data_IF_899330317309
#
_entry.id   IF_899330317309
#
_cell.length_a   1.000
_cell.length_b   1.000
_cell.length_c   1.000
_cell.angle_alpha   90.00
_cell.angle_beta   90.00
_cell.angle_gamma   90.00
#
_symmetry.space_group_name_H-M   'P 1'
#
loop_
_entity.id
_entity.type
_entity.pdbx_description
1 polymer ?
#
# COMPACT_ATOMS: atom_id res chain seq x y z
N UNK A 1 -42.97 -76.45 -71.34
CA UNK A 1 -43.28 -75.73 -73.23
C UNK A 1 -41.79 -74.51 -72.82
N UNK A 2 -40.54 -74.76 -73.38
CA UNK A 2 -39.74 -74.46 -73.94
C UNK A 2 -39.16 -73.00 -72.83
N UNK A 3 -38.12 -72.74 -73.02
CA UNK A 3 -37.06 -72.88 -73.67
C UNK A 3 -35.76 -72.16 -72.57
N UNK A 4 -34.89 -72.24 -72.32
CA UNK A 4 -33.25 -71.86 -73.38
C UNK A 4 -32.56 -70.93 -72.57
N UNK A 5 -31.61 -71.26 -71.62
CA UNK A 5 -30.36 -70.90 -71.83
C UNK A 5 -29.48 -69.45 -72.02
N UNK A 6 -28.69 -69.12 -70.96
CA UNK A 6 -27.96 -67.77 -71.54
C UNK A 6 -27.25 -67.36 -70.38
N UNK A 7 -25.83 -68.42 -70.37
CA UNK A 7 -24.51 -67.75 -69.40
C UNK A 7 -24.13 -66.85 -70.01
N UNK A 8 -23.58 -65.71 -68.98
CA UNK A 8 -22.72 -64.65 -69.13
C UNK A 8 -21.95 -64.57 -68.09
N UNK A 9 -20.56 -65.33 -68.40
CA UNK A 9 -19.49 -64.97 -66.99
C UNK A 9 -19.28 -63.67 -66.70
N UNK A 10 -19.81 -63.07 -66.13
CA UNK A 10 -18.93 -61.60 -65.52
C UNK A 10 -17.64 -61.61 -64.24
N UNK A 11 -17.04 -60.88 -64.86
CA UNK A 11 -15.39 -61.06 -64.71
C UNK A 11 -15.29 -60.14 -63.05
N UNK A 12 -15.25 -60.65 -61.84
CA UNK A 12 -14.86 -59.89 -60.51
C UNK A 12 -13.59 -59.46 -60.84
N UNK A 13 -13.97 -57.93 -60.57
CA UNK A 13 -12.92 -57.16 -60.61
C UNK A 13 -12.51 -56.61 -58.80
N UNK A 14 -11.36 -57.30 -58.12
CA UNK A 14 -11.34 -57.25 -57.22
C UNK A 14 -10.26 -55.17 -57.43
N UNK A 15 -11.19 -54.63 -56.82
CA UNK A 15 -10.79 -53.19 -56.10
C UNK A 15 -10.16 -53.21 -54.65
N UNK A 16 -9.30 -52.96 -54.71
CA UNK A 16 -8.78 -52.66 -53.51
C UNK A 16 -8.83 -51.56 -53.06
N UNK A 17 -9.89 -51.09 -52.22
CA UNK A 17 -10.09 -49.75 -52.02
C UNK A 17 -8.93 -49.63 -50.62
N UNK A 18 -7.60 -48.87 -50.81
CA UNK A 18 -6.83 -48.52 -49.23
C UNK A 18 -7.72 -47.45 -48.41
N UNK A 19 -8.52 -47.54 -48.00
CA UNK A 19 -8.61 -46.34 -46.60
C UNK A 19 -7.03 -46.03 -45.89
N UNK A 20 -7.52 -45.21 -46.46
CA UNK A 20 -6.35 -43.95 -45.12
C UNK A 20 -7.26 -43.60 -44.11
N UNK A 21 -6.67 -44.29 -43.24
CA UNK A 21 -7.33 -43.78 -41.94
C UNK A 21 -6.72 -42.10 -41.14
N UNK A 22 -7.41 -41.20 -41.94
CA UNK A 22 -7.16 -39.79 -40.78
C UNK A 22 -7.07 -40.10 -39.44
N UNK A 23 -6.07 -39.87 -38.93
CA UNK A 23 -5.66 -40.22 -37.47
C UNK A 23 -6.20 -38.45 -37.36
N UNK A 24 -7.37 -38.29 -35.93
CA UNK A 24 -7.62 -36.31 -36.08
C UNK A 24 -6.41 -36.11 -35.38
N UNK A 25 -5.29 -35.18 -35.49
CA UNK A 25 -4.23 -34.78 -34.76
C UNK A 25 -5.12 -33.95 -33.81
N UNK A 26 -5.36 -34.35 -32.43
CA UNK A 26 -5.52 -33.46 -31.15
C UNK A 26 -5.06 -32.01 -31.00
N UNK A 27 -5.15 -31.44 -31.39
CA UNK A 27 -4.01 -30.25 -30.53
C UNK A 27 -5.03 -30.15 -29.48
N UNK A 28 -3.95 -30.60 -28.05
CA UNK A 28 -4.42 -30.08 -26.97
C UNK A 28 -3.68 -28.56 -27.30
N UNK A 29 -4.85 -27.47 -27.60
CA UNK A 29 -4.01 -26.35 -26.55
C UNK A 29 -4.30 -26.45 -24.99
N UNK A 30 -3.05 -26.46 -24.72
CA UNK A 30 -2.46 -26.34 -23.46
C UNK A 30 -2.98 -24.55 -23.05
N UNK A 31 -4.15 -24.00 -22.50
CA UNK A 31 -4.85 -22.83 -21.96
C UNK A 31 -3.60 -22.48 -20.95
N UNK A 32 -2.59 -22.21 -20.83
CA UNK A 32 -1.85 -21.30 -20.19
C UNK A 32 -2.73 -20.00 -19.45
N UNK A 33 -3.48 -20.93 -18.39
CA UNK A 33 -4.39 -20.28 -17.44
C UNK A 33 -2.99 -19.33 -16.98
N UNK A 34 -2.51 -18.29 -17.28
CA UNK A 34 -1.58 -17.33 -16.53
C UNK A 34 -2.15 -16.97 -14.95
N UNK A 35 -1.12 -17.91 -14.56
CA UNK A 35 -1.48 -18.13 -12.63
C UNK A 35 -1.12 -17.05 -12.07
N UNK A 36 -2.63 -16.34 -11.63
CA UNK A 36 -2.72 -15.01 -10.65
C UNK A 36 -1.67 -14.30 -10.24
N UNK A 37 -0.50 -13.43 -10.32
CA UNK A 37 0.38 -13.54 -9.20
C UNK A 37 0.08 -12.28 -8.04
N UNK A 38 0.29 -12.64 -7.07
CA UNK A 38 0.26 -12.24 -5.64
C UNK A 38 1.23 -11.38 -5.57
N UNK A 39 1.40 -10.03 -6.19
CA UNK A 39 2.32 -8.77 -6.12
C UNK A 39 2.59 -8.08 -4.83
N UNK A 40 3.38 -7.84 -4.36
CA UNK A 40 4.16 -7.47 -3.03
C UNK A 40 5.02 -6.41 -3.41
N UNK A 41 5.09 -4.94 -3.12
CA UNK A 41 5.68 -3.93 -3.57
C UNK A 41 6.20 -3.15 -2.56
N UNK A 42 7.35 -2.81 -2.32
CA UNK A 42 8.31 -2.37 -0.89
C UNK A 42 9.19 -1.05 -1.34
N UNK A 43 8.53 0.46 -0.85
CA UNK A 43 9.84 1.22 -1.02
C UNK A 43 11.16 1.10 -0.62
N UNK A 44 11.97 1.31 -0.83
CA UNK A 44 13.24 0.80 -0.45
C UNK A 44 13.91 2.23 0.22
N UNK A 45 12.92 3.71 -0.24
CA UNK A 45 13.49 4.67 0.65
C UNK A 45 15.10 4.99 0.62
N UNK A 46 15.61 4.32 -0.28
CA UNK A 46 17.14 5.04 -0.71
C UNK A 46 17.60 6.28 -0.36
N UNK A 47 17.40 7.39 0.73
CA UNK A 47 17.95 8.66 0.56
C UNK A 47 19.40 8.65 0.63
N UNK A 48 20.49 7.73 0.86
CA UNK A 48 22.01 7.65 0.92
C UNK A 48 22.74 7.52 -0.55
N UNK A 49 21.53 7.42 -1.19
CA UNK A 49 22.20 7.31 -2.86
C UNK A 49 21.48 8.24 -3.60
N UNK A 50 22.39 9.12 -4.41
CA UNK A 50 21.42 10.42 -4.92
C UNK A 50 20.65 9.69 -6.50
N UNK A 51 19.50 9.80 -6.46
CA UNK A 51 18.81 8.96 -7.57
C UNK A 51 18.81 7.58 -7.41
N UNK A 52 19.40 6.82 -6.42
CA UNK A 52 18.74 5.37 -5.97
C UNK A 52 18.02 4.97 -5.56
N UNK A 53 17.13 5.28 -5.34
CA UNK A 53 15.50 4.90 -5.09
C UNK A 53 15.12 3.87 -6.07
N UNK A 54 14.39 2.97 -5.06
CA UNK A 54 13.88 1.54 -5.70
C UNK A 54 12.23 1.39 -5.66
N UNK A 55 11.55 0.81 -6.03
CA UNK A 55 10.75 -0.24 -5.51
C UNK A 55 11.01 -2.03 -5.56
N UNK A 56 11.13 -2.43 -4.81
CA UNK A 56 11.58 -3.72 -4.48
C UNK A 56 10.06 -4.69 -4.74
N UNK A 57 10.14 -5.33 -5.52
CA UNK A 57 8.82 -6.32 -6.53
C UNK A 57 9.15 -7.84 -5.82
N UNK A 58 8.06 -8.73 -5.25
CA UNK A 58 8.03 -9.96 -5.18
C UNK A 58 6.92 -10.65 -5.22
N UNK A 59 6.70 -11.86 -5.95
CA UNK A 59 5.81 -12.55 -6.36
C UNK A 59 5.61 -13.59 -5.03
N UNK A 60 3.89 -13.71 -4.98
CA UNK A 60 3.98 -14.64 -3.85
C UNK A 60 3.43 -15.63 -4.62
N UNK A 61 3.87 -17.14 -4.10
CA UNK A 61 3.44 -18.24 -5.10
C UNK A 61 2.49 -18.72 -4.42
N UNK A 62 1.50 -18.32 -3.84
CA UNK A 62 0.11 -18.88 -3.40
C UNK A 62 0.54 -19.38 -1.80
N UNK A 63 1.53 -20.00 -1.42
CA UNK A 63 2.03 -20.73 -0.27
C UNK A 63 3.00 -19.39 0.56
N UNK A 64 2.87 -18.46 0.29
CA UNK A 64 3.98 -17.52 1.34
C UNK A 64 5.28 -17.02 0.86
N UNK A 65 5.81 -18.04 -0.62
CA UNK A 65 7.15 -18.03 -0.49
C UNK A 65 7.21 -16.97 -1.32
N UNK A 66 8.27 -15.52 -1.41
CA UNK A 66 8.64 -14.37 -2.11
C UNK A 66 10.21 -14.54 -2.91
N UNK A 67 9.56 -14.56 -3.88
CA UNK A 67 10.52 -14.46 -5.35
C UNK A 67 10.22 -12.95 -5.79
N UNK A 68 11.75 -12.41 -6.06
CA UNK A 68 11.51 -11.31 -6.70
C UNK A 68 11.17 -11.51 -8.39
N UNK A 69 10.11 -10.22 -8.41
CA UNK A 69 9.57 -10.14 -10.10
C UNK A 69 10.51 -9.63 -10.58
N UNK A 70 10.50 -10.31 -11.99
CA UNK A 70 10.81 -10.03 -13.71
C UNK A 70 11.19 -8.47 -13.86
N UNK A 71 12.79 -8.35 -13.18
CA UNK A 71 13.48 -6.69 -13.34
C UNK A 71 13.21 -6.21 -12.40
N UNK A 72 12.91 -6.57 -11.14
CA UNK A 72 13.45 -6.09 -9.54
C UNK A 72 14.20 -5.61 -8.98
N UNK A 73 14.91 -4.51 -8.73
CA UNK A 73 14.40 -3.37 -7.83
C UNK A 73 13.86 -2.53 -8.99
N UNK A 74 12.79 -1.83 -9.23
CA UNK A 74 12.68 -0.67 -9.96
C UNK A 74 13.27 0.38 -9.66
N UNK A 75 13.90 1.26 -10.62
CA UNK A 75 14.07 2.61 -10.53
C UNK A 75 13.10 4.11 -9.97
N UNK A 76 12.91 4.75 -9.06
CA UNK A 76 12.11 5.93 -9.19
C UNK A 76 12.38 6.70 -9.74
N UNK A 77 14.10 6.90 -10.31
CA UNK A 77 14.40 7.98 -10.75
C UNK A 77 14.60 9.05 -9.71
N UNK A 78 14.51 9.10 -8.50
CA UNK A 78 14.60 10.00 -7.37
C UNK A 78 15.28 9.14 -5.95
N UNK A 79 15.48 10.01 -5.12
CA UNK A 79 16.51 9.32 -3.83
C UNK A 79 14.97 9.79 -2.54
N UNK A 80 15.29 8.80 -2.03
CA UNK A 80 14.52 8.21 -0.48
C UNK A 80 14.78 9.70 0.21
N UNK A 81 14.10 8.80 1.56
CA UNK A 81 13.90 9.84 2.93
C UNK A 81 14.69 9.12 3.98
N UNK A 82 15.88 8.14 3.71
CA UNK A 82 16.60 7.90 5.14
C UNK A 82 17.13 8.80 5.73
N UNK A 83 16.80 8.26 7.01
CA UNK A 83 17.33 9.09 8.27
C UNK A 83 19.07 9.17 8.08
N UNK A 84 19.85 10.33 8.88
CA UNK A 84 20.81 10.55 8.90
C UNK A 84 20.90 9.44 9.46
N UNK A 85 22.71 8.72 9.47
CA UNK A 85 23.48 7.62 10.61
C UNK A 85 23.41 7.96 12.17
N UNK A 86 22.97 7.30 12.72
CA UNK A 86 22.37 7.23 14.46
C UNK A 86 21.22 8.32 15.08
N UNK A 87 20.92 8.69 13.74
CA UNK A 87 18.97 9.38 14.34
C UNK A 87 18.41 8.03 14.29
N UNK A 88 17.48 7.37 15.66
CA UNK A 88 16.58 7.32 15.79
C UNK A 88 15.31 6.98 14.61
N UNK A 89 14.60 6.20 14.41
CA UNK A 89 13.30 6.36 13.05
C UNK A 89 12.96 7.81 13.63
N UNK A 90 13.50 8.78 12.76
CA UNK A 90 12.92 10.02 13.33
C UNK A 90 12.04 10.19 12.42
N UNK A 91 11.18 11.90 12.17
CA UNK A 91 10.30 12.80 12.10
C UNK A 91 9.89 12.54 10.37
N UNK A 92 11.32 12.01 10.10
CA UNK A 92 11.19 11.16 8.06
C UNK A 92 10.62 10.63 7.83
N UNK A 93 10.64 9.26 8.84
CA UNK A 93 10.15 8.21 8.10
C UNK A 93 8.85 7.76 9.04
N UNK A 94 8.47 8.60 9.63
CA UNK A 94 7.18 8.20 10.77
C UNK A 94 6.28 8.84 9.95
N UNK A 95 5.96 8.22 8.88
CA UNK A 95 5.00 8.32 7.57
C UNK A 95 4.46 6.76 7.27
N UNK A 96 2.77 6.77 6.72
CA UNK A 96 2.58 5.53 6.18
C UNK A 96 1.74 6.06 4.68
N UNK A 97 1.93 5.21 4.35
CA UNK A 97 1.68 4.44 2.23
C UNK A 97 2.22 5.64 1.68
N UNK A 98 3.88 5.36 1.61
CA UNK A 98 4.50 5.75 0.81
C UNK A 98 4.50 5.18 -0.49
N UNK A 99 4.01 4.22 -1.12
CA UNK A 99 3.64 3.54 -1.46
C UNK A 99 2.32 2.79 -1.94
N UNK A 100 1.53 3.07 -3.06
CA UNK A 100 0.08 2.95 -3.15
C UNK A 100 -0.69 2.26 -4.48
N UNK A 101 -1.50 1.80 -5.14
CA UNK A 101 -1.90 1.24 -6.36
C UNK A 101 -3.24 1.55 -6.06
N UNK A 102 -3.72 1.63 -7.41
CA UNK A 102 -5.26 2.23 -7.92
C UNK A 102 -5.80 1.03 -7.73
N UNK A 103 -7.14 1.54 -7.68
CA UNK A 103 -8.10 -0.07 -7.20
C UNK A 103 -8.20 -1.16 -8.69
N UNK A 104 -7.85 -0.55 -9.85
CA UNK A 104 -7.74 -1.54 -10.93
C UNK A 104 -6.88 -2.23 -11.21
N UNK A 105 -5.38 -2.32 -10.04
CA UNK A 105 -4.32 -3.06 -10.17
C UNK A 105 -3.42 -2.40 -11.34
N UNK A 106 -3.49 -1.31 -11.92
CA UNK A 106 -3.02 -1.04 -12.63
C UNK A 106 -1.71 0.01 -12.79
N UNK A 107 -1.91 0.74 -12.10
CA UNK A 107 -0.93 1.82 -11.52
C UNK A 107 -0.38 2.08 -10.28
N UNK A 108 1.12 1.94 -9.86
CA UNK A 108 1.40 1.93 -8.91
C UNK A 108 1.81 3.26 -8.67
N UNK A 109 1.80 4.01 -7.67
CA UNK A 109 2.50 5.66 -7.03
C UNK A 109 3.37 5.38 -5.88
N UNK A 110 4.35 6.02 -5.98
CA UNK A 110 5.44 6.00 -4.64
C UNK A 110 6.17 7.38 -4.63
N UNK A 111 6.67 7.38 -3.58
CA UNK A 111 7.68 8.90 -3.39
C UNK A 111 8.42 8.68 -3.31
N UNK A 112 9.52 9.70 -3.56
CA UNK A 112 10.85 10.17 -3.40
C UNK A 112 11.04 11.35 -2.65
N UNK A 113 10.99 10.94 -1.39
CA UNK A 113 11.28 12.04 -0.16
C UNK A 113 11.98 13.09 -0.44
N UNK A 114 13.52 12.95 -1.11
CA UNK A 114 14.68 13.86 -1.15
C UNK A 114 14.55 14.53 -2.33
N UNK A 115 14.32 13.76 -3.59
CA UNK A 115 14.18 14.38 -4.51
C UNK A 115 12.60 15.01 -4.64
N UNK A 116 11.78 15.08 -3.91
CA UNK A 116 10.52 15.79 -4.06
C UNK A 116 9.67 15.48 -5.26
N UNK A 117 9.72 13.56 -5.76
CA UNK A 117 8.71 13.88 -6.65
C UNK A 117 8.35 12.75 -6.27
N UNK A 118 7.18 12.19 -6.78
CA UNK A 118 6.32 11.05 -6.88
C UNK A 118 6.41 10.34 -8.29
N UNK A 119 6.70 8.89 -8.44
CA UNK A 119 7.26 7.75 -9.34
C UNK A 119 6.11 7.62 -9.35
N UNK A 120 5.30 7.15 -10.95
CA UNK A 120 4.46 6.08 -11.24
C UNK A 120 5.01 5.25 -12.10
N UNK A 121 4.06 4.19 -12.07
CA UNK A 121 4.64 3.05 -13.27
C UNK A 121 3.37 2.12 -13.30
N UNK A 122 3.39 1.56 -14.81
CA UNK A 122 2.63 0.25 -15.07
C UNK A 122 2.58 -0.74 -13.91
N UNK A 123 1.62 -1.20 -13.87
CA UNK A 123 1.94 -2.87 -13.18
C UNK A 123 1.48 -4.02 -14.45
N UNK A 124 2.45 -4.56 -14.82
CA UNK A 124 2.21 -5.17 -16.19
C UNK A 124 1.66 -6.91 -15.39
N UNK A 125 0.56 -7.92 -16.40
CA UNK A 125 0.15 -8.84 -16.44
C UNK A 125 1.18 -9.71 -15.68
N UNK A 126 2.24 -9.76 -15.37
CA UNK A 126 3.10 -10.91 -14.81
C UNK A 126 3.40 -10.07 -13.44
N UNK A 127 3.33 -8.79 -12.98
CA UNK A 127 3.60 -7.80 -11.67
C UNK A 127 4.92 -7.29 -12.21
N UNK A 128 5.52 -7.40 -13.03
CA UNK A 128 6.50 -6.28 -12.92
C UNK A 128 5.78 -4.57 -13.60
N UNK A 129 7.06 -3.76 -13.11
CA UNK A 129 7.00 -2.54 -13.06
C UNK A 129 7.48 -1.99 -14.91
N UNK A 130 7.06 -0.86 -15.27
CA UNK A 130 7.32 -0.21 -16.27
C UNK A 130 6.81 1.30 -15.82
N UNK A 131 8.14 2.20 -15.65
CA UNK A 131 7.39 3.41 -15.35
C UNK A 131 6.90 4.12 -16.11
N UNK A 132 6.07 5.02 -16.55
CA UNK A 132 5.29 5.71 -17.54
C UNK A 132 6.06 6.94 -17.76
N UNK A 133 6.08 7.46 -19.02
CA UNK A 133 6.60 8.50 -19.65
C UNK A 133 6.32 9.58 -18.93
N UNK A 134 7.34 10.52 -18.54
CA UNK A 134 7.06 11.62 -17.75
C UNK A 134 7.14 11.58 -16.14
N UNK A 135 7.24 10.19 -15.72
CA UNK A 135 7.56 9.91 -14.45
C UNK A 135 8.81 10.33 -14.00
N UNK A 136 9.94 10.59 -12.67
CA UNK A 136 8.52 11.23 -11.52
C UNK A 136 8.30 12.39 -11.62
N UNK A 137 7.37 12.84 -11.60
CA UNK A 137 6.53 14.23 -11.05
C UNK A 137 6.70 14.92 -9.94
N UNK A 138 6.76 15.81 -10.07
CA UNK A 138 7.65 16.84 -8.48
C UNK A 138 6.16 16.67 -7.50
N UNK A 139 6.61 16.83 -6.07
CA UNK A 139 5.29 16.55 -5.29
C UNK A 139 4.37 17.68 -5.07
N UNK A 140 5.15 18.61 -5.24
CA UNK A 140 4.26 20.19 -4.57
C UNK A 140 5.03 20.89 -3.97
N UNK A 141 5.47 19.92 -2.82
CA UNK A 141 5.95 20.61 -1.54
C UNK A 141 7.83 19.80 -1.54
N UNK A 142 8.35 19.63 -0.73
CA UNK A 142 9.24 19.12 0.30
C UNK A 142 9.10 18.20 1.08
N UNK A 143 9.82 16.53 0.83
CA UNK A 143 9.51 15.36 0.82
C UNK A 143 8.15 15.04 1.45
N UNK A 144 8.17 14.48 0.40
CA UNK A 144 6.47 13.62 -0.08
C UNK A 144 6.74 12.18 0.64
N UNK A 145 5.69 12.24 1.82
CA UNK A 145 5.87 10.97 2.93
C UNK A 145 4.71 9.73 2.90
N UNK A 146 3.94 10.48 2.19
CA UNK A 146 2.68 9.81 1.72
C UNK A 146 1.56 9.80 0.82
N UNK A 147 0.64 9.33 0.47
CA UNK A 147 -0.14 9.06 -0.70
C UNK A 147 -1.18 8.80 -0.56
N UNK A 148 -1.98 10.04 -0.94
CA UNK A 148 -4.20 8.81 -1.03
C UNK A 148 -4.55 9.13 -2.15
N UNK A 149 -5.38 8.23 -2.65
CA UNK A 149 -6.17 7.97 -4.24
C UNK A 149 -7.45 7.71 -4.10
N UNK A 150 -7.94 9.21 -4.58
CA UNK A 150 -9.86 8.86 -5.25
C UNK A 150 -9.74 8.17 -6.68
N UNK A 151 -9.88 7.30 -6.53
CA UNK A 151 -9.47 6.41 -8.06
C UNK A 151 -11.03 6.64 -8.76
N UNK A 152 -10.90 7.35 -9.54
CA UNK A 152 -12.41 7.17 -10.29
C UNK A 152 -13.86 8.10 -9.65
N UNK A 153 -13.83 8.47 -8.97
CA UNK A 153 -14.70 8.96 -8.05
C UNK A 153 -15.86 10.15 -8.34
N UNK A 154 -15.42 11.02 -9.39
CA UNK A 154 -16.19 11.93 -9.44
C UNK A 154 -17.14 11.86 -11.05
N UNK A 155 -17.10 10.35 -11.28
CA UNK A 155 -18.22 10.01 -12.81
C UNK A 155 -17.60 10.69 -13.82
N UNK A 156 -16.34 11.27 -13.75
CA UNK A 156 -15.86 11.16 -15.24
C UNK A 156 -14.62 10.72 -15.70
N UNK A 157 -14.32 9.44 -14.79
CA UNK A 157 -13.48 8.82 -14.90
C UNK A 157 -12.08 9.34 -14.43
N UNK A 158 -11.54 10.61 -13.59
CA UNK A 158 -10.30 11.07 -13.31
C UNK A 158 -10.45 11.05 -12.10
N UNK A 159 -9.33 10.54 -11.70
CA UNK A 159 -8.99 10.59 -10.07
C UNK A 159 -8.08 11.84 -9.74
N UNK A 160 -7.99 11.98 -8.90
CA UNK A 160 -7.22 12.28 -7.73
C UNK A 160 -6.04 12.16 -6.66
N UNK A 161 -5.41 12.63 -7.07
CA UNK A 161 -4.29 11.94 -5.69
C UNK A 161 -3.57 13.17 -4.69
N UNK A 162 -3.72 12.80 -3.38
CA UNK A 162 -3.29 13.89 -2.50
C UNK A 162 -2.03 13.33 -2.57
N UNK A 163 -0.90 14.06 -2.41
CA UNK A 163 0.50 13.96 -1.89
C UNK A 163 0.77 14.85 -0.14
N UNK A 164 1.38 14.00 0.46
CA UNK A 164 1.67 14.57 1.85
C UNK A 164 3.45 15.09 2.41
N UNK A 165 3.22 16.86 1.84
CA UNK A 165 5.07 17.23 2.23
C UNK A 165 4.82 17.52 3.57
N UNK A 166 5.86 16.59 3.58
CA UNK A 166 6.52 16.83 5.55
C UNK A 166 7.21 17.89 5.81
N UNK A 167 7.63 18.36 4.85
CA UNK A 167 9.24 19.62 5.02
C UNK A 167 9.54 19.55 5.80
N UNK A 168 10.69 18.19 6.25
CA UNK A 168 11.00 17.72 7.37
C UNK A 168 12.76 17.58 6.87
N UNK A 169 13.12 17.50 5.44
CA UNK A 169 14.27 16.76 4.96
C UNK A 169 15.11 18.29 5.42
N UNK A 170 16.33 17.75 5.93
CA UNK A 170 17.58 18.66 7.22
C UNK A 170 18.39 19.22 5.72
N UNK A 171 18.68 18.79 4.68
CA UNK A 171 19.04 18.97 3.24
C UNK A 171 18.68 20.33 2.74
N UNK A 172 17.54 20.44 3.25
CA UNK A 172 16.74 21.48 2.27
C UNK A 172 16.78 23.23 2.79
N UNK A 173 17.85 24.09 2.23
CA UNK A 173 18.11 25.14 3.04
C UNK A 173 16.83 26.07 2.98
N UNK A 174 15.58 25.95 1.85
CA UNK A 174 14.48 26.81 1.81
C UNK A 174 13.02 26.02 2.00
N UNK A 175 12.89 24.92 3.00
CA UNK A 175 11.84 24.12 2.54
C UNK A 175 10.38 24.75 2.82
N UNK A 176 9.71 24.61 1.50
CA UNK A 176 8.43 24.70 1.35
C UNK A 176 7.39 24.19 3.02
N UNK A 177 6.50 24.90 3.43
CA UNK A 177 5.78 24.66 4.51
C UNK A 177 5.33 23.05 3.74
N UNK A 178 5.15 22.43 5.55
CA UNK A 178 4.03 21.11 5.14
C UNK A 178 2.80 21.52 4.44
N UNK A 179 2.58 20.63 3.79
CA UNK A 179 1.15 20.52 2.73
C UNK A 179 0.80 19.44 2.28
N UNK A 180 -0.45 19.46 1.94
CA UNK A 180 -1.38 18.94 1.24
C UNK A 180 -1.37 19.14 -0.31
N UNK A 181 -1.24 18.69 -0.88
CA UNK A 181 -0.95 18.98 -2.47
C UNK A 181 -1.60 17.69 -3.49
N UNK A 182 -3.24 18.51 -4.22
CA UNK A 182 -4.09 17.41 -5.03
C UNK A 182 -3.10 17.71 -6.49
N UNK A 183 -3.45 16.74 -7.11
CA UNK A 183 -2.72 16.33 -8.61
C UNK A 183 -4.22 15.54 -9.55
N UNK A 184 -4.86 16.27 -10.55
CA UNK A 184 -5.73 15.13 -11.06
C UNK A 184 -4.49 13.94 -11.66
N UNK A 185 -5.26 12.76 -11.81
CA UNK A 185 -4.82 11.50 -12.16
C UNK A 185 -5.58 11.24 -13.70
N UNK A 186 -4.36 11.29 -14.57
CA UNK A 186 -4.97 10.29 -16.21
C UNK A 186 -4.97 8.98 -15.97
N UNK A 187 -5.91 8.61 -17.26
CA UNK A 187 -5.97 6.90 -16.82
C UNK A 187 -4.67 6.20 -17.36
N UNK A 188 -3.78 7.25 -17.38
CA UNK A 188 -2.37 6.28 -18.33
C UNK A 188 -1.31 7.07 -16.92
N UNK A 189 -2.06 7.22 -15.95
CA UNK A 189 -1.44 7.78 -14.32
C UNK A 189 -0.30 8.84 -14.45
N UNK A 190 -0.08 9.76 -15.34
CA UNK A 190 -0.15 11.46 -15.82
C UNK A 190 -0.16 12.31 -14.72
N UNK A 191 0.34 12.82 -13.95
CA UNK A 191 -0.22 13.29 -12.99
C UNK A 191 -0.33 15.46 -13.32
N UNK A 192 -1.53 15.47 -12.75
CA UNK A 192 -0.95 16.71 -12.97
C UNK A 192 -1.61 17.77 -12.48
N UNK A 193 -0.67 18.84 -11.73
CA UNK A 193 -0.96 19.69 -10.57
C UNK A 193 -2.56 20.14 -10.86
N UNK A 194 -3.09 20.46 -9.44
CA UNK A 194 -4.37 21.05 -9.45
C UNK A 194 -3.63 22.58 -8.66
N UNK A 195 -4.18 23.22 -9.90
CA UNK A 195 -3.58 25.24 -9.62
C UNK A 195 -4.77 25.35 -8.23
N UNK A 196 -3.76 26.05 -7.36
CA UNK A 196 -4.53 26.43 -6.23
C UNK A 196 -5.16 25.68 -5.03
N UNK A 197 -4.92 23.99 -5.43
CA UNK A 197 -4.86 22.86 -4.46
C UNK A 197 -3.98 22.81 -3.41
N UNK A 198 -3.07 23.85 -3.33
CA UNK A 198 -2.20 22.77 -2.25
C UNK A 198 -2.93 23.46 -0.61
N UNK A 199 -3.02 22.88 0.29
CA UNK A 199 -3.44 23.19 1.69
C UNK A 199 -1.94 23.37 2.64
N UNK A 200 -1.37 24.55 3.22
CA UNK A 200 -0.33 24.76 4.29
C UNK A 200 -1.10 24.44 5.29
N UNK A 201 -0.38 23.90 6.05
CA UNK A 201 -0.02 23.06 7.39
C UNK A 201 0.94 24.54 7.99
N UNK A 202 0.55 24.78 9.32
CA UNK A 202 1.19 25.38 10.68
C UNK A 202 3.01 24.78 10.23
N UNK A 203 3.97 25.99 10.15
CA UNK A 203 5.08 26.04 10.58
C UNK A 203 5.28 25.15 11.87
N UNK A 204 6.51 24.09 11.68
CA UNK A 204 6.54 22.71 12.81
C UNK A 204 5.75 21.75 12.75
N UNK A 205 4.05 21.54 12.07
CA UNK A 205 3.81 20.13 11.35
C UNK A 205 4.58 19.23 10.63
N UNK A 206 4.03 18.13 10.78
CA UNK A 206 4.73 16.99 10.60
C UNK A 206 3.82 16.01 9.48
N UNK A 207 3.23 16.13 8.92
CA UNK A 207 2.04 15.12 8.34
C UNK A 207 2.24 14.05 8.30
N UNK A 208 1.71 12.83 8.20
CA UNK A 208 2.37 11.94 8.32
C UNK A 208 1.39 10.45 7.65
N UNK A 209 0.16 10.97 6.87
CA UNK A 209 -0.64 10.31 6.37
C UNK A 209 -2.18 10.77 5.84
N UNK A 210 -2.20 10.24 4.48
CA UNK A 210 -3.06 10.74 3.62
C UNK A 210 -4.14 9.37 3.70
N UNK A 211 -5.23 9.03 4.62
CA UNK A 211 -6.22 8.64 4.15
C UNK A 211 -7.54 8.53 3.76
N UNK A 212 -7.86 7.77 2.46
CA UNK A 212 -9.28 8.10 1.46
C UNK A 212 -10.09 7.06 2.11
N UNK A 213 -11.50 8.10 2.17
CA UNK A 213 -12.51 7.42 2.75
C UNK A 213 -13.51 8.06 1.77
N UNK A 214 -14.92 7.16 2.10
CA UNK A 214 -15.91 7.59 1.16
C UNK A 214 -16.73 8.08 0.91
N UNK A 215 -17.05 9.07 -0.11
CA UNK A 215 -18.00 10.12 -0.91
C UNK A 215 -17.00 11.38 -0.57
N UNK A 216 -15.47 11.12 -0.97
CA UNK A 216 -14.97 12.19 -1.48
C UNK A 216 -14.13 12.91 0.31
N UNK A 217 -14.01 12.20 0.99
CA UNK A 217 -13.60 12.82 2.20
C UNK A 217 -12.17 12.11 2.29
N UNK A 218 -11.17 13.12 2.75
CA UNK A 218 -9.63 12.99 3.01
C UNK A 218 -9.55 13.13 4.30
N UNK A 219 -8.43 12.63 4.78
CA UNK A 219 -8.41 12.36 6.05
C UNK A 219 -6.84 12.62 5.94
N UNK A 220 -5.85 13.88 6.61
CA UNK A 220 -4.68 14.22 6.71
C UNK A 220 -4.24 14.37 7.60
N UNK A 221 -3.62 13.15 8.68
CA UNK A 221 -2.92 13.32 9.67
C UNK A 221 -1.77 13.66 9.68
N UNK A 222 -1.84 14.86 10.97
CA UNK A 222 -0.41 15.68 11.25
C UNK A 222 0.18 14.82 12.75
N UNK A 223 1.10 14.22 12.55
CA UNK A 223 1.91 14.13 13.51
C UNK A 223 2.62 15.53 14.28
N UNK A 224 2.27 15.25 15.90
CA UNK A 224 2.92 16.57 16.28
C UNK A 224 4.73 17.01 16.03
N UNK A 225 4.68 18.34 15.25
CA UNK A 225 5.81 18.25 15.16
C UNK A 225 7.30 18.57 16.29
N UNK A 226 7.95 18.46 16.07
CA UNK A 226 9.09 18.29 17.15
C UNK A 226 9.81 19.36 17.29
N UNK A 227 9.54 20.90 17.07
CA UNK A 227 10.06 22.13 17.06
C UNK A 227 9.28 23.00 17.65
N UNK A 228 9.80 23.58 18.59
CA UNK A 228 9.12 24.92 19.98
C UNK A 228 9.39 26.46 19.50
N UNK A 229 8.23 26.51 20.46
CA UNK A 229 7.23 26.54 21.18
C UNK A 229 6.00 27.43 20.00
N UNK A 230 5.03 27.04 20.24
CA UNK A 230 4.01 25.91 20.54
C UNK A 230 4.13 24.84 20.01
N UNK A 231 4.53 23.58 20.64
CA UNK A 231 4.20 22.08 20.01
C UNK A 231 2.90 22.24 18.92
N UNK A 232 3.01 21.69 17.74
CA UNK A 232 1.89 22.01 17.33
C UNK A 232 0.91 20.28 17.61
N UNK A 233 0.19 20.53 17.76
CA UNK A 233 -1.04 19.34 18.37
C UNK A 233 -0.92 18.47 17.34
N UNK A 234 -1.40 16.90 17.45
CA UNK A 234 -1.26 16.04 16.72
C UNK A 234 -2.56 16.21 16.27
N UNK A 235 -3.34 16.15 15.11
CA UNK A 235 -4.22 16.61 14.30
C UNK A 235 -4.61 15.77 13.60
N UNK A 236 -5.79 15.12 13.68
CA UNK A 236 -6.44 14.56 12.16
C UNK A 236 -7.33 15.34 11.65
N UNK A 237 -7.52 16.09 10.10
CA UNK A 237 -7.91 16.78 9.49
C UNK A 237 -8.86 16.08 8.76
N UNK A 238 -10.27 16.32 8.85
CA UNK A 238 -11.23 15.69 7.70
C UNK A 238 -11.46 16.96 6.14
N UNK A 239 -10.89 16.60 5.34
CA UNK A 239 -11.06 17.42 4.13
C UNK A 239 -12.33 16.57 3.15
N UNK A 240 -12.88 17.79 2.33
CA UNK A 240 -14.05 17.32 1.55
C UNK A 240 -12.74 17.72 0.08
N UNK A 241 -12.70 16.45 -1.05
CA UNK A 241 -12.04 16.80 -2.36
C UNK A 241 -13.41 17.66 -3.32
N UNK A 242 -12.77 18.29 -3.83
CA UNK A 242 -13.94 19.19 -4.75
C UNK A 242 -13.93 18.28 -6.05
N UNK A 243 -14.43 18.70 -6.91
CA UNK A 243 -14.47 18.06 -8.41
C UNK A 243 -12.99 19.39 -9.02
N UNK A 244 -12.81 20.15 -8.36
CA UNK A 244 -11.59 20.96 -9.22
C UNK A 244 -10.21 20.43 -8.83
N UNK A 245 -10.41 19.41 -7.32
CA UNK A 245 -9.23 19.02 -7.04
C UNK A 245 -8.87 19.90 -5.72
N UNK A 246 -9.40 21.21 -5.47
CA UNK A 246 -9.18 21.87 -4.13
C UNK A 246 -9.82 20.79 -2.84
N UNK A 247 -8.94 21.03 -1.44
CA UNK A 247 -9.57 20.43 -0.28
C UNK A 247 -10.13 22.00 0.65
N UNK A 248 -11.36 21.33 0.81
CA UNK A 248 -11.91 21.78 1.78
C UNK A 248 -11.95 21.49 3.12
N UNK A 249 -11.76 21.73 3.81
CA UNK A 249 -11.67 22.04 5.52
C UNK A 249 -13.09 21.51 6.03
N UNK A 250 -13.33 20.43 6.50
CA UNK A 250 -14.59 20.31 7.34
C UNK A 250 -14.91 20.31 8.91
N UNK A 251 -13.96 19.56 9.55
CA UNK A 251 -13.56 19.10 10.37
C UNK A 251 -12.01 19.25 11.25
N UNK A 252 -11.67 19.12 12.32
CA UNK A 252 -10.27 18.65 12.74
C UNK A 252 -10.77 17.64 14.07
N UNK A 253 -9.99 16.74 14.96
CA UNK A 253 -9.89 16.14 16.25
C UNK A 253 -8.38 15.88 16.40
N UNK A 254 -8.28 16.22 17.72
CA UNK A 254 -7.21 16.43 18.11
C UNK A 254 -6.98 14.95 19.10
N UNK A 255 -5.30 14.30 19.39
CA UNK A 255 -5.34 13.53 20.25
C UNK A 255 -6.35 13.85 21.81
N UNK A 256 -6.58 12.44 22.20
CA UNK A 256 -7.91 12.93 23.58
C UNK A 256 -6.90 12.37 24.62
N UNK A 257 -5.53 12.82 24.90
CA UNK A 257 -4.63 13.19 25.69
C UNK A 257 -3.36 14.08 25.78
N UNK A 258 -3.58 15.19 26.20
CA UNK A 258 -2.23 15.99 26.17
C UNK A 258 -0.68 15.05 25.88
N UNK A 259 -0.38 15.37 24.97
CA UNK A 259 1.01 14.69 24.82
C UNK A 259 0.95 13.29 24.22
N UNK A 260 -0.42 12.97 23.63
CA UNK A 260 -0.21 11.83 22.75
C UNK A 260 -0.30 12.34 21.24
N UNK A 261 -0.02 11.46 20.61
CA UNK A 261 0.61 11.29 18.92
C UNK A 261 -0.37 10.85 18.42
N UNK A 262 -0.07 10.90 17.09
CA UNK A 262 -1.21 10.04 15.98
C UNK A 262 0.06 9.85 14.70
N UNK A 263 -0.19 8.51 14.72
CA UNK A 263 0.80 8.03 13.39
C UNK A 263 0.34 6.78 13.33
N UNK A 264 -0.28 6.84 11.82
CA UNK A 264 -1.16 5.77 11.16
C UNK A 264 -2.71 5.60 11.28
N UNK A 265 -3.21 5.81 10.39
CA UNK A 265 -4.83 5.70 10.62
C UNK A 265 -5.04 4.85 9.50
N UNK A 266 -6.05 3.93 9.33
CA UNK A 266 -7.24 3.39 8.47
C UNK A 266 -8.36 3.53 8.82
N UNK A 267 -8.84 4.08 7.81
CA UNK A 267 -10.51 3.36 7.53
C UNK A 267 -11.17 2.49 7.46
N UNK A 268 -12.42 2.37 8.13
CA UNK A 268 -13.28 1.40 8.23
C UNK A 268 -14.01 1.17 6.56
N UNK A 269 -13.76 -0.26 5.56
CA UNK A 269 -14.19 -0.33 4.32
C UNK A 269 -15.67 -0.47 4.09
N UNK A 270 -16.37 -0.50 5.05
CA UNK A 270 -17.97 -0.74 5.08
C UNK A 270 -18.77 0.20 5.42
N UNK A 271 -17.94 1.15 6.76
CA UNK A 271 -18.49 1.83 8.16
C UNK A 271 -17.78 2.90 8.24
N UNK A 272 -18.45 3.94 8.69
CA UNK A 272 -18.04 5.55 8.80
C UNK A 272 -17.11 5.48 9.98
N UNK A 273 -16.18 4.93 10.30
CA UNK A 273 -14.89 4.50 11.33
C UNK A 273 -13.76 4.71 10.55
N UNK A 274 -13.28 5.46 11.77
CA UNK A 274 -11.62 5.59 11.21
C UNK A 274 -10.77 4.88 13.04
N UNK A 275 -9.85 4.31 12.44
CA UNK A 275 -9.20 3.96 13.31
C UNK A 275 -7.63 4.87 13.30
N UNK A 276 -7.14 4.90 14.40
CA UNK A 276 -5.65 6.26 14.52
C UNK A 276 -5.02 5.26 15.82
N UNK A 277 -3.11 5.38 15.37
CA UNK A 277 -2.83 4.57 16.61
C UNK A 277 -1.68 5.83 16.97
N UNK A 278 -2.15 5.65 18.32
CA UNK A 278 -1.44 6.93 19.51
C UNK A 278 -0.21 5.96 20.34
N UNK A 279 0.83 6.26 19.56
CA UNK A 279 2.13 5.47 19.53
C UNK A 279 2.69 5.78 21.22
N UNK A 280 2.68 7.20 21.87
CA UNK A 280 2.87 7.39 22.75
C UNK A 280 2.37 6.87 24.28
N UNK A 281 0.78 6.76 23.82
CA UNK A 281 -0.27 5.93 25.06
C UNK A 281 -0.45 4.59 24.83
N UNK A 282 -0.05 3.79 23.62
CA UNK A 282 0.29 2.80 23.79
C UNK A 282 -1.34 1.71 23.19
N UNK A 283 -2.23 3.30 22.38
CA UNK A 283 -3.89 2.56 22.21
C UNK A 283 -3.96 2.54 20.61
N UNK A 284 -5.02 2.67 20.52
CA UNK A 284 -5.63 2.69 19.71
C UNK A 284 -6.55 3.56 19.61
N UNK A 285 -6.73 4.67 18.93
CA UNK A 285 -7.94 5.39 19.45
C UNK A 285 -9.30 5.10 17.81
N UNK A 286 -10.15 5.07 18.50
CA UNK A 286 -11.72 5.06 17.41
C UNK A 286 -12.39 6.21 17.12
N UNK A 287 -12.62 6.71 16.14
CA UNK A 287 -13.56 7.72 15.76
C UNK A 287 -14.52 7.54 14.96
N UNK A 288 -15.63 8.18 15.08
CA UNK A 288 -16.88 8.04 13.92
C UNK A 288 -16.46 9.20 13.00
N UNK A 289 -16.75 9.33 11.58
CA UNK A 289 -17.42 10.39 10.71
C UNK A 289 -18.82 10.22 10.05
N UNK A 290 -19.01 11.40 9.84
CA UNK A 290 -20.48 12.02 9.32
C UNK A 290 -20.43 11.86 7.60
N UNK A 291 -20.82 10.58 7.02
CA UNK A 291 -20.59 10.50 5.30
C UNK A 291 -20.55 11.62 4.53
N UNK A 292 -22.33 12.44 5.08
CA UNK A 292 -22.59 13.15 4.01
C UNK A 292 -21.56 15.00 4.75
N UNK A 293 -21.51 15.25 5.75
CA UNK A 293 -20.67 15.93 5.98
C UNK A 293 -19.30 16.48 6.67
N UNK A 294 -18.35 15.03 6.50
CA UNK A 294 -17.62 14.91 7.22
C UNK A 294 -16.92 14.93 8.64
N UNK A 295 -17.73 15.74 9.12
CA UNK A 295 -18.52 16.01 11.00
C UNK A 295 -17.60 14.45 11.73
N UNK A 296 -16.30 14.89 12.61
CA UNK A 296 -15.48 13.67 12.95
C UNK A 296 -15.91 13.70 14.41
N UNK A 297 -16.09 12.40 15.32
CA UNK A 297 -15.98 12.60 16.59
C UNK A 297 -15.19 11.13 17.22
N UNK A 298 -14.16 12.12 18.42
CA UNK A 298 -14.10 11.07 19.07
C UNK A 298 -15.07 9.85 19.65
N UNK A 299 -14.71 8.27 20.19
CA UNK A 299 -14.95 7.71 20.65
C UNK A 299 -14.62 7.20 21.68
N UNK A 300 -13.28 6.27 21.40
CA UNK A 300 -13.25 5.36 22.57
C UNK A 300 -11.65 5.65 22.38
N UNK A 301 -10.62 5.15 23.15
CA UNK A 301 -9.33 4.40 22.75
C UNK A 301 -9.15 2.92 23.61
N UNK A 302 -8.71 2.21 22.78
CA UNK A 302 -8.42 0.83 23.24
C UNK A 302 -7.21 0.19 23.72
N UNK A 303 -6.91 -0.61 24.40
CA UNK A 303 -5.73 -0.62 25.18
C UNK A 303 -4.94 -1.49 23.60
N UNK A 304 -3.29 -1.43 23.56
CA UNK A 304 -2.41 -1.81 22.39
C UNK A 304 -1.37 -2.75 23.82
N UNK A 305 -1.11 -3.68 23.17
CA UNK A 305 -0.11 -4.42 24.55
C UNK A 305 1.47 -4.59 24.17
N UNK A 306 1.34 -3.83 23.01
CA UNK A 306 2.99 -3.33 22.19
C UNK A 306 3.17 -2.30 22.36
N UNK A 307 4.29 -1.51 22.39
CA UNK A 307 4.67 -0.39 22.71
C UNK A 307 4.75 0.09 20.90
N UNK A 308 4.69 1.65 21.29
CA UNK A 308 4.58 2.16 19.86
C UNK A 308 3.88 1.49 18.98
N UNK A 309 2.75 1.11 18.76
CA UNK A 309 1.14 1.36 17.62
C UNK A 309 1.81 2.16 16.28
N UNK A 310 1.79 2.07 15.36
CA UNK A 310 2.57 3.07 14.60
C UNK A 310 1.63 2.99 13.39
N UNK A 311 1.34 1.60 12.59
CA UNK A 311 0.69 1.63 11.19
C UNK A 311 -0.20 0.64 11.84
N UNK A 312 -1.16 0.57 10.94
CA UNK A 312 -2.55 0.00 10.90
C UNK A 312 -3.09 -0.30 9.64
N UNK A 313 -3.70 -1.98 9.67
CA UNK A 313 -4.25 -2.46 8.67
C UNK A 313 -5.56 -2.72 8.98
N UNK A 314 -6.49 -3.36 8.21
CA UNK A 314 -7.76 -3.67 8.33
C UNK A 314 -7.98 -4.34 6.70
N UNK A 315 -8.95 -5.47 7.40
CA UNK A 315 -8.90 -6.86 6.27
C UNK A 315 -10.12 -5.93 5.27
N UNK A 316 -10.14 -6.21 4.69
CA UNK A 316 -11.52 -6.17 3.15
C UNK A 316 -13.05 -6.15 3.90
N UNK A 317 -13.02 -7.32 4.74
CA UNK A 317 -14.58 -7.26 5.65
C UNK A 317 -14.74 -6.38 6.81
N UNK A 318 -13.54 -5.78 6.92
CA UNK A 318 -13.61 -4.81 8.32
C UNK A 318 -13.73 -5.23 9.21
N UNK A 319 -13.48 -7.00 9.60
CA UNK A 319 -13.56 -7.93 10.71
C UNK A 319 -12.66 -7.68 11.83
N UNK A 320 -11.16 -7.55 11.05
CA UNK A 320 -9.81 -7.40 11.82
C UNK A 320 -9.16 -6.00 11.95
N UNK A 321 -8.84 -5.97 12.37
CA UNK A 321 -7.42 -4.86 12.55
C UNK A 321 -6.95 -5.42 13.06
N UNK A 322 -5.16 -4.71 12.46
CA UNK A 322 -3.89 -5.09 12.81
C UNK A 322 -3.21 -3.99 12.95
N UNK A 323 -2.63 -4.23 14.03
CA UNK A 323 -1.07 -2.81 14.48
C UNK A 323 -0.12 -3.61 14.24
N UNK A 324 0.79 -2.73 13.63
CA UNK A 324 2.35 -2.97 14.06
C UNK A 324 3.05 -2.36 15.39
N UNK A 325 3.93 -2.41 15.65
CA UNK A 325 4.23 -1.69 17.22
C UNK A 325 5.69 -1.82 16.90
N UNK A 326 6.25 -0.93 16.61
CA UNK A 326 7.90 0.11 16.68
C UNK A 326 8.65 -0.95 17.53
N UNK A 327 8.58 -0.76 18.69
CA UNK A 327 9.53 -0.54 19.86
C UNK A 327 9.13 -1.85 20.56
N UNK A 328 8.45 -2.53 20.36
CA UNK A 328 8.26 -4.00 20.58
C UNK A 328 8.19 -5.32 19.21
N UNK A 329 8.69 -5.00 18.26
CA UNK A 329 8.53 -5.38 16.97
C UNK A 329 7.71 -6.65 16.88
N UNK A 330 6.29 -5.91 16.94
CA UNK A 330 5.36 -7.06 17.41
C UNK A 330 4.15 -6.43 16.50
N UNK A 331 2.92 -7.33 16.24
CA UNK A 331 1.44 -7.33 15.68
C UNK A 331 1.00 -7.35 16.65
N UNK A 332 -0.54 -6.60 17.10
CA UNK A 332 -1.74 -6.88 17.76
C UNK A 332 -2.47 -6.78 16.54
N UNK A 333 -3.40 -8.17 16.75
CA UNK A 333 -5.17 -8.51 15.90
C UNK A 333 -6.15 -7.89 16.77
N UNK A 334 -7.09 -7.35 16.20
CA UNK A 334 -8.26 -6.98 16.94
C UNK A 334 -9.43 -7.41 16.14
N UNK A 335 -10.29 -7.85 17.48
CA UNK A 335 -11.57 -8.59 16.75
C UNK A 335 -12.81 -7.17 16.19
N UNK A 336 -13.21 -7.01 15.41
CA UNK A 336 -13.94 -5.87 15.26
C UNK A 336 -15.12 -5.99 15.01
N UNK A 337 -15.69 -6.98 15.65
CA UNK A 337 -17.37 -7.89 15.65
C UNK A 337 -18.35 -6.36 16.08
N UNK A 338 -17.49 -6.28 16.93
CA UNK A 338 -18.11 -4.32 17.46
C UNK A 338 -16.83 -3.11 17.04
N UNK A 339 -16.84 -2.90 15.75
CA UNK A 339 -15.91 -1.90 15.36
C UNK A 339 -16.21 -0.91 16.13
N UNK A 340 -16.84 0.02 16.82
CA UNK A 340 -16.60 0.83 17.97
C UNK A 340 -15.81 0.16 19.39
N UNK A 341 -15.92 -0.53 19.23
CA UNK A 341 -15.33 -1.25 21.11
C UNK A 341 -14.21 -2.28 20.09
N UNK A 342 -12.87 -2.24 19.39
CA UNK A 342 -11.99 -3.17 19.07
C UNK A 342 -11.63 -4.01 20.28
N UNK A 343 -11.27 -5.42 19.87
CA UNK A 343 -11.20 -6.37 21.23
C UNK A 343 -9.78 -7.31 21.01
N UNK A 344 -8.90 -7.13 21.56
CA UNK A 344 -7.51 -7.97 21.39
C UNK A 344 -7.82 -9.22 21.08
N UNK A 345 -7.23 -9.62 20.32
CA UNK A 345 -7.55 -11.26 19.57
C UNK A 345 -6.48 -12.18 19.84
N UNK A 346 -5.26 -11.47 19.07
CA UNK A 346 -3.75 -11.86 19.41
C UNK A 346 -2.86 -10.49 19.57
N UNK A 347 -1.76 -11.09 20.04
CA UNK A 347 -0.34 -10.36 20.31
C UNK A 347 0.97 -10.92 19.76
N UNK A 348 1.38 -10.63 18.84
CA UNK A 348 2.51 -11.89 18.57
C UNK A 348 3.61 -10.95 18.04
N UNK A 349 4.83 -11.50 18.76
CA UNK A 349 6.57 -10.73 18.47
C UNK A 349 6.83 -11.13 17.07
N UNK A 350 7.61 -10.82 15.62
CA UNK A 350 7.89 -11.20 14.62
C UNK A 350 9.36 -12.33 15.21
N UNK A 351 8.97 -13.22 14.72
CA UNK A 351 10.25 -14.33 14.62
C UNK A 351 11.34 -13.86 13.80
N UNK A 352 12.62 -14.67 13.73
CA UNK A 352 13.92 -14.11 13.35
C UNK A 352 14.34 -13.32 13.06
N UNK A 353 14.15 -11.81 14.17
CA UNK A 353 14.14 -10.73 14.43
C UNK A 353 15.76 -10.62 14.99
N UNK A 354 16.20 -9.34 14.85
CA UNK A 354 17.50 -9.04 16.17
C UNK A 354 17.18 -8.33 17.06
N UNK A 355 17.91 -8.00 17.97
CA UNK A 355 17.74 -7.33 18.91
C UNK A 355 17.56 -5.33 18.37
N UNK A 356 16.47 -5.00 18.29
CA UNK A 356 16.69 -3.32 18.02
C UNK A 356 15.81 -3.35 16.56
N UNK A 357 15.25 -4.50 16.42
CA UNK A 357 14.36 -4.68 15.43
C UNK A 357 12.60 -3.52 15.62
N UNK A 358 13.01 -2.85 14.44
CA UNK A 358 10.90 -2.32 14.05
C UNK A 358 10.34 -2.62 13.63
N UNK A 359 8.74 -3.16 13.71
CA UNK A 359 7.81 -2.51 12.40
C UNK A 359 7.75 -1.32 11.79
N UNK A 360 7.79 -1.36 10.36
CA UNK A 360 7.73 -0.23 9.97
C UNK A 360 6.71 -0.18 8.66
N UNK A 361 6.25 -0.93 8.45
CA UNK A 361 4.78 -1.02 8.14
C UNK A 361 3.88 -2.58 7.85
N UNK A 362 2.75 -2.60 7.45
CA UNK A 362 2.16 -3.80 7.17
C UNK A 362 0.87 -3.54 6.53
N UNK A 363 0.63 -4.52 5.59
CA UNK A 363 -0.27 -4.92 4.45
C UNK A 363 -0.96 -5.99 4.56
N UNK A 364 -2.44 -6.22 4.22
CA UNK A 364 -2.77 -7.38 4.04
C UNK A 364 -3.00 -7.55 2.68
N UNK A 365 -2.97 -8.82 1.95
CA UNK A 365 -3.13 -9.00 0.69
C UNK A 365 -4.29 -8.86 0.09
N UNK A 366 -4.76 -8.46 -1.27
CA UNK A 366 -6.22 -9.03 -1.15
C UNK A 366 -6.99 -10.09 -1.37
N UNK A 367 -6.28 -11.60 -1.32
CA UNK A 367 -7.33 -12.65 -0.92
C UNK A 367 -7.22 -12.39 0.70
N UNK A 368 -6.84 -11.49 1.26
CA UNK A 368 -6.85 -12.09 3.02
C UNK A 368 -6.16 -13.19 3.90
N UNK A 369 -5.22 -13.73 2.72
CA UNK A 369 -4.45 -14.95 3.10
C UNK A 369 -3.08 -15.10 3.75
N UNK A 370 -2.63 -13.59 3.44
CA UNK A 370 -1.12 -13.25 3.80
C UNK A 370 -1.63 -11.97 4.41
N UNK A 371 -0.73 -11.50 5.52
CA UNK A 371 0.01 -10.53 6.02
C UNK A 371 1.23 -10.01 5.81
N UNK A 372 1.87 -8.79 5.39
CA UNK A 372 3.14 -8.50 4.85
C UNK A 372 3.50 -7.65 6.19
N UNK A 373 4.88 -7.58 6.70
CA UNK A 373 5.20 -6.54 7.79
C UNK A 373 7.19 -6.22 6.93
N UNK A 374 7.29 -5.38 6.91
CA UNK A 374 8.84 -4.50 6.92
C UNK A 374 9.16 -4.70 8.54
N UNK A 375 10.36 -5.31 8.59
CA UNK A 375 10.80 -4.92 10.43
C UNK A 375 12.66 -4.43 9.44
N UNK A 376 12.67 -3.45 10.35
CA UNK A 376 13.70 -2.23 10.00
C UNK A 376 15.13 -2.88 10.90
N UNK A 377 16.05 -3.03 10.71
CA UNK A 377 17.27 -3.24 12.08
C UNK A 377 18.55 -2.67 11.62
N UNK A 378 19.26 -2.42 12.45
CA UNK A 378 20.58 -1.65 12.19
C UNK A 378 21.34 -2.05 10.22
N UNK A 379 21.34 -3.80 10.77
CA UNK A 379 22.22 -3.90 9.54
C UNK A 379 21.06 -4.41 8.45
N UNK A 380 20.23 -4.85 8.57
CA UNK A 380 19.14 -5.55 7.22
C UNK A 380 18.11 -5.16 7.52
N UNK A 381 16.72 -4.95 6.84
CA UNK A 381 15.77 -4.91 6.51
C UNK A 381 15.06 -6.14 5.89
N UNK A 382 14.06 -6.56 6.57
CA UNK A 382 13.50 -8.04 6.61
C UNK A 382 11.85 -7.78 5.81
N UNK A 383 11.41 -8.15 4.99
CA UNK A 383 9.76 -8.63 4.87
C UNK A 383 9.46 -9.81 5.27
N UNK A 384 8.28 -9.99 6.22
CA UNK A 384 8.21 -11.10 7.20
C UNK A 384 6.28 -11.42 5.89
N UNK A 385 6.31 -12.64 6.34
CA UNK A 385 5.33 -12.97 5.44
C UNK A 385 4.56 -13.86 6.85
N UNK A 386 3.52 -13.30 6.86
CA UNK A 386 2.22 -14.20 8.25
C UNK A 386 1.10 -15.15 7.10
N UNK A 387 0.93 -16.05 7.63
CA UNK A 387 -0.37 -16.61 7.21
C UNK A 387 -2.01 -16.08 8.26
N UNK A 388 -2.33 -15.61 7.46
CA UNK A 388 -3.79 -15.25 8.17
C UNK A 388 -4.77 -16.21 8.44
N UNK A 389 -5.40 -16.98 9.41
CA UNK A 389 -6.24 -17.94 9.43
C UNK A 389 -7.50 -17.27 9.40
N UNK A 390 -8.28 -18.18 9.33
CA UNK A 390 -10.09 -17.85 8.96
C UNK A 390 -10.53 -17.17 9.92
N UNK A 391 -10.28 -17.02 11.25
CA UNK A 391 -10.45 -16.37 12.51
C UNK A 391 -9.52 -14.95 12.31
N UNK A 392 -8.99 -14.56 11.40
CA UNK A 392 -7.79 -13.40 11.28
C UNK A 392 -6.77 -13.35 11.80
N UNK A 393 -6.25 -14.22 12.91
CA UNK A 393 -4.79 -14.25 13.90
C UNK A 393 -4.00 -15.13 12.60
N UNK A 394 -3.01 -14.57 13.06
CA UNK A 394 -1.57 -14.38 12.87
C UNK A 394 -0.74 -15.72 13.03
N UNK A 395 -0.16 -16.28 11.91
CA UNK A 395 1.12 -17.34 12.33
C UNK A 395 2.69 -17.02 11.05
N UNK A 396 3.36 -16.93 11.55
CA UNK A 396 4.91 -17.01 10.89
C UNK A 396 5.31 -17.82 10.68
N UNK A 397 5.57 -18.47 9.90
CA UNK A 397 5.90 -20.04 9.64
C UNK A 397 7.29 -20.22 8.83
N UNK A 398 7.58 -18.76 7.66
CA UNK A 398 8.47 -18.75 6.50
C UNK A 398 9.57 -17.90 6.95
N UNK A 399 10.85 -18.34 6.66
CA UNK A 399 12.19 -17.13 6.74
C UNK A 399 11.61 -16.05 6.19
N UNK A 400 11.66 -15.02 6.69
CA UNK A 400 11.78 -13.19 6.27
C UNK A 400 12.63 -13.20 5.07
N UNK A 401 12.27 -12.55 4.00
CA UNK A 401 13.29 -12.68 2.39
C UNK A 401 13.99 -10.99 2.87
N UNK A 402 14.91 -10.80 3.30
CA UNK A 402 15.73 -9.37 3.42
C UNK A 402 15.29 -8.89 2.39
N UNK A 403 15.70 -7.51 2.41
CA UNK A 403 15.31 -5.92 1.14
C UNK A 403 16.69 -5.76 1.56
N UNK A 404 17.38 -6.26 0.41
CA UNK A 404 18.67 -5.53 -0.33
C UNK A 404 18.95 -3.63 -0.05
N UNK A 405 18.54 -3.32 0.99
CA UNK A 405 18.86 -1.22 0.45
C UNK A 405 20.41 -1.46 1.35
N UNK A 406 20.75 -0.53 0.78
CA UNK A 406 22.20 -0.60 1.39
C UNK A 406 22.19 0.32 2.24
N UNK A 407 23.41 0.29 3.58
CA UNK A 407 23.27 0.52 4.90
C UNK A 407 22.91 2.00 5.28
N UNK A 408 22.24 2.14 6.18
CA UNK A 408 22.03 3.74 6.65
C UNK A 408 20.24 3.77 6.12
N UNK A 409 20.06 3.05 5.03
CA UNK A 409 18.26 3.12 4.50
C UNK A 409 17.78 1.72 5.20
N UNK A 410 16.36 2.48 5.11
CA UNK A 410 14.89 2.28 5.69
C UNK A 410 14.15 1.61 4.77
N UNK A 411 13.70 0.70 4.04
CA UNK A 411 12.34 0.70 3.60
C UNK A 411 11.10 0.84 4.06
N UNK A 412 10.45 1.82 3.26
CA UNK A 412 8.86 1.98 4.27
C UNK A 412 7.81 2.35 2.66
N UNK A 413 6.73 1.49 3.43
CA UNK A 413 5.90 1.60 2.72
C UNK A 413 5.77 0.26 1.62
N UNK A 414 4.29 -0.26 1.71
CA UNK A 414 3.68 -1.50 1.58
C UNK A 414 2.66 -1.58 0.33
N UNK A 415 2.14 -1.84 -0.50
CA UNK A 415 1.50 -2.31 -1.88
C UNK A 415 1.54 -3.52 -1.84
N UNK A 416 0.29 -3.92 -2.24
CA UNK A 416 -0.39 -5.40 -2.98
C UNK A 416 -1.19 -5.53 -4.03
N UNK A 417 -0.78 -6.40 -4.89
CA UNK A 417 -1.73 -6.60 -5.45
C UNK A 417 -2.23 -7.51 -6.45
N UNK A 418 -3.38 -8.34 -6.57
CA UNK A 418 -3.21 -9.19 -7.64
C UNK A 418 -3.61 -9.50 -8.96
N UNK A 419 -2.86 -9.71 -9.90
CA UNK A 419 -2.82 -10.21 -11.32
C UNK A 419 -3.25 -11.40 -11.92
#
# INVERSE_FOLDING_TARGET
MKDLLGAKRARIRTRLSRALTALPLVVLAASFLNAQVNAVYVNGNIGTVSNGNVVYGYGNDGAGHLTPLPGSPYSTAGTGSAPPLGMPLGLQTDDDQQVIINNAGTLLFTVNGFSNTIAVFDINSDGSLTMIPGSPSTSGGTQPASLGLFDGVLGNGVGFLVAVNKSSDPSQTNPKKPNFQTFTVASNGTLTHNTGSQTTLSTGASPSQAAIALQHLFFGMQFAGGSPPPPVPSTIFAYRIRANGTLNLISSVTTPNPGSLFLGEVVHPTQAILYAALPADSQIGVYTYAPGTGEMAFQTTVPNPGLLPCWLAINAAGTRLYSGESMSNSITVYDLTNPLLPVQLQHLTLSFTITGSAVTNLRIDPTGKFLYAISNETAESSLHVFNVASDGTLSETITPVAIPVPFGNYPIGLATVMK
#
